data_IF_796331209408
#
_entry.id   IF_796331209408
#
_cell.length_a   1.000
_cell.length_b   1.000
_cell.length_c   1.000
_cell.angle_alpha   90.00
_cell.angle_beta   90.00
_cell.angle_gamma   90.00
#
_symmetry.space_group_name_H-M   'P 1'
#
loop_
_entity.id
_entity.type
_entity.pdbx_description
1 polymer ?
#
# COMPACT_ATOMS: atom_id res chain seq x y z
N UNK A 1 58.89 38.22 3.19
CA UNK A 1 60.33 38.42 2.57
C UNK A 1 60.24 40.32 1.81
N UNK A 2 60.22 40.95 2.54
CA UNK A 2 59.70 42.66 2.56
C UNK A 2 61.41 43.46 2.81
N UNK A 3 61.31 43.08 3.67
CA UNK A 3 62.89 43.88 5.12
C UNK A 3 63.56 43.86 3.71
N UNK A 4 63.90 42.71 3.28
CA UNK A 4 65.68 42.64 2.35
C UNK A 4 65.27 43.11 1.51
N UNK A 5 64.12 43.27 0.45
CA UNK A 5 64.46 44.38 -0.63
C UNK A 5 64.36 45.46 -0.60
N UNK A 6 63.59 45.93 0.28
CA UNK A 6 63.16 47.55 0.31
C UNK A 6 64.83 47.77 0.64
N UNK A 7 65.66 47.21 1.61
CA UNK A 7 67.00 47.42 2.25
C UNK A 7 67.86 47.86 1.04
N UNK A 8 68.16 46.57 -0.16
CA UNK A 8 68.43 46.80 -1.13
C UNK A 8 68.47 47.49 -2.14
N UNK A 9 67.03 48.32 -2.16
CA UNK A 9 66.83 49.70 -3.45
C UNK A 9 67.34 51.01 -2.44
N UNK A 10 67.00 51.09 -1.29
CA UNK A 10 67.49 52.23 -0.56
C UNK A 10 69.05 52.33 -0.29
N UNK A 11 69.31 50.94 -0.41
CA UNK A 11 71.61 50.67 -0.50
C UNK A 11 71.56 51.07 -1.91
N UNK A 12 70.99 50.75 -3.16
CA UNK A 12 71.23 51.47 -4.75
C UNK A 12 70.42 52.56 -4.96
N UNK A 13 69.70 53.02 -4.31
CA UNK A 13 69.29 54.66 -4.50
C UNK A 13 70.26 55.44 -3.69
N UNK A 14 70.79 55.26 -2.43
CA UNK A 14 71.70 56.07 -1.67
C UNK A 14 73.15 56.07 -2.86
N UNK A 15 73.60 54.86 -3.10
CA UNK A 15 74.94 54.57 -3.64
C UNK A 15 74.83 55.25 -5.42
N UNK A 16 73.38 55.24 -5.73
CA UNK A 16 73.38 56.36 -6.79
C UNK A 16 73.33 57.99 -7.10
N UNK A 17 73.06 58.39 -5.81
CA UNK A 17 72.81 59.63 -5.11
C UNK A 17 74.24 59.91 -4.68
N UNK A 18 75.30 59.04 -3.94
CA UNK A 18 76.56 59.32 -4.44
C UNK A 18 77.17 59.26 -5.26
N UNK A 19 77.10 58.65 -6.45
CA UNK A 19 77.57 58.77 -7.95
C UNK A 19 77.85 60.10 -8.77
N UNK A 20 76.15 61.15 -7.86
CA UNK A 20 76.12 62.63 -8.40
C UNK A 20 76.61 63.67 -7.77
N UNK A 21 77.48 63.45 -7.19
CA UNK A 21 78.29 64.35 -6.18
C UNK A 21 77.04 65.51 -5.18
N UNK A 22 75.89 64.40 -5.14
CA UNK A 22 74.95 64.88 -3.98
C UNK A 22 75.49 65.00 -2.62
N UNK A 23 75.10 66.12 -1.64
CA UNK A 23 75.44 66.02 -0.49
C UNK A 23 75.18 65.02 0.38
N UNK A 24 76.13 64.53 1.18
CA UNK A 24 75.85 62.82 1.99
C UNK A 24 74.73 63.09 2.69
N UNK A 25 74.65 63.79 3.01
CA UNK A 25 72.88 64.15 4.69
C UNK A 25 72.18 63.96 3.65
N UNK A 26 72.18 64.46 2.26
CA UNK A 26 70.48 64.43 1.76
C UNK A 26 70.24 62.75 0.78
N UNK A 27 71.38 62.32 0.38
CA UNK A 27 71.64 61.08 -0.53
C UNK A 27 71.24 60.15 0.69
N UNK A 28 71.39 59.79 2.18
CA UNK A 28 70.82 58.99 3.09
C UNK A 28 69.35 59.29 3.18
N UNK A 29 69.01 60.48 3.19
CA UNK A 29 67.62 60.89 3.41
C UNK A 29 66.86 60.10 1.84
N UNK A 30 67.31 60.60 1.14
CA UNK A 30 66.58 59.77 -0.45
C UNK A 30 67.00 58.14 -0.28
N UNK A 31 67.78 57.74 0.03
CA UNK A 31 68.04 56.25 0.43
C UNK A 31 66.57 55.60 1.02
N UNK A 32 66.80 56.29 2.60
CA UNK A 32 65.61 55.80 3.44
C UNK A 32 64.16 55.82 2.92
N UNK A 33 64.03 57.13 2.53
CA UNK A 33 62.27 57.03 2.20
C UNK A 33 61.69 56.75 0.61
N UNK A 34 62.86 56.54 -0.01
CA UNK A 34 62.91 55.30 -1.45
C UNK A 34 62.76 54.28 -0.84
N UNK A 35 63.60 53.46 -0.29
CA UNK A 35 63.05 52.11 0.40
C UNK A 35 61.77 52.24 1.12
N UNK A 36 61.20 53.38 2.22
CA UNK A 36 59.99 53.44 2.75
C UNK A 36 58.62 53.17 1.86
N UNK A 37 58.92 54.30 0.50
CA UNK A 37 57.86 54.25 -0.72
C UNK A 37 57.77 52.80 -1.04
N UNK A 38 59.13 52.31 -1.69
CA UNK A 38 58.55 51.42 -2.49
C UNK A 38 57.97 50.09 -1.93
N UNK A 39 58.23 49.60 -0.19
CA UNK A 39 57.66 48.96 0.87
C UNK A 39 55.72 49.23 1.00
N UNK A 40 55.68 50.55 0.98
CA UNK A 40 54.38 50.68 1.13
C UNK A 40 53.41 50.12 0.03
N UNK A 41 54.00 50.58 -1.26
CA UNK A 41 53.32 50.31 -2.72
C UNK A 41 53.35 48.52 -2.84
N UNK A 42 54.53 47.92 -2.38
CA UNK A 42 54.58 46.81 -2.49
C UNK A 42 53.53 45.84 -1.93
N UNK A 43 53.20 46.40 -0.64
CA UNK A 43 52.57 45.73 0.75
C UNK A 43 51.05 46.47 0.61
N UNK A 44 50.75 47.32 -0.22
CA UNK A 44 49.37 47.54 -1.17
C UNK A 44 48.67 46.97 -1.85
N UNK A 45 49.38 46.84 -3.08
CA UNK A 45 49.33 45.50 -4.14
C UNK A 45 49.27 44.21 -3.37
N UNK A 46 49.97 43.66 -2.28
CA UNK A 46 49.35 42.48 -1.94
C UNK A 46 48.39 42.32 -1.28
N UNK A 47 48.07 43.58 -0.31
CA UNK A 47 47.14 43.55 0.69
C UNK A 47 45.72 43.46 -0.36
N UNK A 48 45.45 44.41 -1.48
CA UNK A 48 44.82 44.07 -2.47
C UNK A 48 44.16 43.01 -3.08
N UNK A 49 45.50 42.24 -3.64
CA UNK A 49 45.06 41.11 -4.15
C UNK A 49 44.25 39.85 -2.98
N UNK A 50 45.22 40.03 -1.65
CA UNK A 50 44.73 38.98 -0.72
C UNK A 50 43.00 39.97 -0.59
N UNK A 51 42.73 40.89 -0.15
CA UNK A 51 41.58 41.72 -0.23
C UNK A 51 40.48 41.56 -1.67
N UNK A 52 41.02 41.25 -2.60
CA UNK A 52 39.74 41.18 -3.63
C UNK A 52 39.66 39.35 -3.53
N UNK A 53 40.59 38.57 -2.94
CA UNK A 53 40.66 37.07 -2.86
C UNK A 53 39.34 37.09 -2.14
N UNK A 54 39.68 37.50 -0.59
CA UNK A 54 38.99 37.67 0.84
C UNK A 54 37.19 37.99 -0.12
N UNK A 55 37.16 39.30 -0.75
CA UNK A 55 35.76 39.31 -1.32
C UNK A 55 35.26 38.47 -2.28
N UNK A 56 35.82 37.80 -2.98
CA UNK A 56 35.47 36.75 -3.91
C UNK A 56 34.41 35.65 -3.30
N UNK A 57 35.67 35.14 -2.10
CA UNK A 57 35.42 34.18 -1.29
C UNK A 57 33.97 34.63 -0.58
N UNK A 58 34.01 35.81 0.44
CA UNK A 58 32.68 36.26 0.86
C UNK A 58 31.57 35.99 -0.11
N UNK A 59 32.14 36.80 -1.04
CA UNK A 59 30.33 36.62 -2.58
C UNK A 59 29.96 35.37 -2.32
N UNK A 60 31.02 34.18 -3.13
CA UNK A 60 30.92 32.61 -3.13
C UNK A 60 30.06 32.28 -1.74
N UNK A 61 30.40 32.67 -0.76
CA UNK A 61 29.66 31.64 0.48
C UNK A 61 28.66 32.59 0.41
N UNK A 62 28.28 34.09 0.31
CA UNK A 62 26.66 34.37 0.57
C UNK A 62 25.73 33.65 -0.49
N UNK A 63 26.45 33.14 -1.64
CA UNK A 63 25.86 33.17 -2.96
C UNK A 63 25.28 31.23 -2.42
N UNK A 64 26.10 30.80 -1.69
CA UNK A 64 26.33 29.32 -1.63
C UNK A 64 25.55 29.29 -0.43
N UNK A 65 25.12 30.03 0.51
CA UNK A 65 23.71 30.15 1.93
C UNK A 65 22.67 30.54 1.15
N UNK A 66 22.46 31.09 0.12
CA UNK A 66 21.34 31.56 -0.44
C UNK A 66 20.93 29.92 -1.31
N UNK A 67 21.60 29.59 -2.02
CA UNK A 67 21.28 28.03 -2.65
C UNK A 67 20.95 27.02 -1.38
N UNK A 68 21.23 27.06 -0.30
CA UNK A 68 21.58 26.34 0.62
C UNK A 68 20.04 26.54 1.23
N UNK A 69 19.15 27.68 1.50
CA UNK A 69 18.56 28.05 2.14
C UNK A 69 16.98 27.94 1.09
N UNK A 70 17.24 28.20 -0.33
CA UNK A 70 16.36 27.39 -1.43
C UNK A 70 16.41 25.77 -1.28
N UNK A 71 17.13 25.36 -1.51
CA UNK A 71 17.41 23.85 -1.59
C UNK A 71 16.87 23.53 0.22
N UNK A 72 16.96 23.60 1.45
CA UNK A 72 16.07 23.83 2.71
C UNK A 72 14.38 24.04 1.98
N UNK A 73 14.15 25.25 1.30
CA UNK A 73 12.87 25.45 1.16
C UNK A 73 12.15 24.28 0.56
N UNK A 74 12.60 23.84 -0.59
CA UNK A 74 12.35 23.23 -2.11
C UNK A 74 12.03 22.19 -0.83
N UNK A 75 13.08 21.49 -0.09
CA UNK A 75 12.68 19.62 0.53
C UNK A 75 11.85 20.38 1.82
N UNK A 76 11.42 21.04 2.38
CA UNK A 76 10.30 21.53 3.21
C UNK A 76 8.98 21.21 2.58
N UNK A 77 8.90 21.79 1.28
CA UNK A 77 8.03 21.79 0.44
C UNK A 77 7.01 20.53 0.01
N UNK A 78 8.58 20.27 -0.75
CA UNK A 78 8.48 18.35 -0.99
C UNK A 78 7.74 17.52 0.86
N UNK A 79 8.53 17.95 1.89
CA UNK A 79 8.46 17.34 2.90
C UNK A 79 6.51 17.12 2.91
N UNK A 80 6.48 18.49 3.09
CA UNK A 80 4.93 18.59 3.50
C UNK A 80 3.68 17.76 2.21
N UNK A 81 4.30 17.96 0.95
CA UNK A 81 3.84 17.10 -0.50
C UNK A 81 3.38 15.83 0.00
N UNK A 82 4.81 15.34 0.45
CA UNK A 82 4.87 13.60 0.58
C UNK A 82 4.14 13.60 1.98
N UNK A 83 3.81 14.13 3.03
CA UNK A 83 2.79 13.46 4.05
C UNK A 83 1.75 14.29 3.47
N UNK A 84 0.99 14.60 2.53
CA UNK A 84 -0.04 15.02 2.20
C UNK A 84 -0.18 13.92 1.11
N UNK A 85 0.24 13.58 0.45
CA UNK A 85 0.22 12.36 -0.05
C UNK A 85 0.08 11.21 0.34
N UNK A 86 1.15 11.12 1.28
CA UNK A 86 0.86 10.39 2.47
C UNK A 86 -0.94 9.85 3.25
N UNK A 87 -1.11 10.98 3.61
CA UNK A 87 -2.25 10.83 4.38
C UNK A 87 -3.23 10.84 2.78
N UNK A 88 -3.54 11.35 2.02
CA UNK A 88 -4.37 10.66 0.56
C UNK A 88 -4.42 9.04 0.76
N UNK A 89 -3.21 8.45 0.86
CA UNK A 89 -2.65 7.09 0.66
C UNK A 89 -3.37 6.42 1.87
N UNK A 90 -3.36 6.88 3.18
CA UNK A 90 -4.02 6.54 3.99
C UNK A 90 -5.15 6.69 4.17
N UNK A 91 -5.84 7.78 3.50
CA UNK A 91 -7.37 7.84 2.99
C UNK A 91 -7.91 6.77 2.24
N UNK A 92 -7.36 6.82 0.64
CA UNK A 92 -7.14 5.73 -0.09
C UNK A 92 -7.05 4.28 0.76
N UNK A 93 -6.41 4.12 1.79
CA UNK A 93 -6.67 2.67 2.28
C UNK A 93 -7.32 2.52 2.93
N UNK A 94 -7.83 3.30 3.71
CA UNK A 94 -9.22 3.28 4.23
C UNK A 94 -10.27 3.36 3.87
N UNK A 95 -10.09 3.49 2.52
CA UNK A 95 -11.37 3.74 1.28
C UNK A 95 -10.73 2.66 0.45
N UNK A 96 -9.63 2.00 0.64
CA UNK A 96 -9.39 0.25 -0.19
C UNK A 96 -10.12 -0.64 1.61
N UNK A 97 -11.10 -0.06 2.15
CA UNK A 97 -12.40 -0.42 1.85
C UNK A 97 -12.28 -1.47 3.63
N UNK A 98 -12.65 -1.34 4.02
CA UNK A 98 -13.55 -1.81 5.28
C UNK A 98 -14.69 -2.39 5.11
N UNK A 99 -15.59 -1.65 3.87
CA UNK A 99 -16.45 -2.54 3.47
C UNK A 99 -16.27 -3.34 2.37
N UNK A 100 -15.07 -3.47 1.82
CA UNK A 100 -14.46 -4.64 1.03
C UNK A 100 -13.87 -5.87 2.33
N UNK A 101 -13.24 -5.23 3.23
CA UNK A 101 -13.05 -6.66 4.18
C UNK A 101 -14.10 -7.06 5.23
N UNK A 102 -15.30 -6.30 5.32
CA UNK A 102 -16.56 -6.79 6.06
C UNK A 102 -17.29 -7.43 4.91
N UNK A 103 -17.01 -7.13 3.56
CA UNK A 103 -17.79 -7.71 2.30
C UNK A 103 -17.42 -9.27 2.45
N UNK A 104 -16.20 -9.48 2.59
CA UNK A 104 -14.84 -10.45 2.61
C UNK A 104 -15.40 -11.38 3.39
N UNK A 105 -15.32 -10.78 4.84
CA UNK A 105 -15.43 -11.20 6.05
C UNK A 105 -17.02 -12.19 6.10
N UNK A 106 -18.13 -11.52 5.34
CA UNK A 106 -19.67 -11.82 5.20
C UNK A 106 -19.48 -12.86 4.40
N UNK A 107 -18.65 -13.12 3.44
CA UNK A 107 -18.36 -14.04 2.58
C UNK A 107 -18.03 -15.13 2.81
N UNK A 108 -16.65 -15.26 3.70
CA UNK A 108 -16.14 -16.25 4.37
C UNK A 108 -16.90 -16.85 5.21
N UNK A 109 -18.14 -16.17 6.25
CA UNK A 109 -18.71 -16.83 7.12
C UNK A 109 -19.90 -17.60 5.99
N UNK A 110 -20.44 -16.46 5.43
CA UNK A 110 -21.80 -17.72 4.53
C UNK A 110 -21.00 -18.88 3.44
N UNK A 111 -19.79 -18.70 3.20
CA UNK A 111 -18.86 -20.00 2.61
C UNK A 111 -19.04 -21.22 3.36
N UNK A 112 -18.55 -20.89 4.73
CA UNK A 112 -18.08 -21.91 5.73
C UNK A 112 -19.66 -22.34 5.71
N UNK A 113 -20.53 -21.52 6.02
CA UNK A 113 -22.09 -21.90 6.55
C UNK A 113 -22.76 -22.99 5.37
N UNK A 114 -22.30 -22.57 4.02
CA UNK A 114 -22.47 -23.39 2.90
C UNK A 114 -21.84 -24.71 2.77
N UNK A 115 -20.23 -24.68 3.00
CA UNK A 115 -19.29 -25.91 3.64
C UNK A 115 -20.15 -26.69 4.46
N UNK A 116 -20.54 -26.80 5.33
CA UNK A 116 -21.24 -27.58 6.85
C UNK A 116 -22.78 -27.96 5.78
N UNK A 117 -23.35 -27.10 5.22
CA UNK A 117 -24.37 -27.86 4.46
C UNK A 117 -24.63 -28.69 3.65
N UNK A 118 -23.23 -28.18 2.98
CA UNK A 118 -23.07 -29.76 1.63
C UNK A 118 -22.38 -30.81 2.08
N UNK A 119 -21.49 -30.59 3.33
CA UNK A 119 -21.26 -32.09 4.14
C UNK A 119 -22.44 -32.83 4.92
N UNK A 120 -23.62 -32.10 5.41
CA UNK A 120 -24.76 -32.81 5.87
C UNK A 120 -25.52 -33.09 4.80
N UNK A 121 -25.84 -32.26 3.58
CA UNK A 121 -25.85 -33.43 2.43
C UNK A 121 -25.45 -33.88 1.94
N UNK A 122 -24.36 -34.57 1.75
CA UNK A 122 -23.81 -35.68 1.57
C UNK A 122 -23.44 -36.42 2.26
N UNK A 123 -24.05 -36.52 3.49
CA UNK A 123 -23.89 -37.74 4.83
C UNK A 123 -25.36 -38.11 4.48
N UNK A 124 -26.41 -37.28 4.15
CA UNK A 124 -27.84 -37.37 4.14
C UNK A 124 -28.03 -38.31 2.91
N UNK A 125 -27.48 -37.96 1.73
CA UNK A 125 -27.12 -39.15 0.42
C UNK A 125 -26.52 -40.19 0.56
N UNK A 126 -25.73 -40.48 1.32
CA UNK A 126 -25.31 -41.16 1.48
C UNK A 126 -26.01 -42.33 2.68
N UNK A 127 -26.58 -41.96 3.50
CA UNK A 127 -27.62 -42.45 4.02
C UNK A 127 -28.97 -43.25 3.42
N UNK A 128 -29.16 -42.35 2.43
CA UNK A 128 -30.61 -42.63 1.69
C UNK A 128 -30.39 -43.41 0.51
N UNK A 129 -28.92 -43.60 0.27
CA UNK A 129 -28.47 -44.53 -0.51
C UNK A 129 -28.05 -46.07 0.13
N UNK A 130 -27.32 -45.90 1.17
CA UNK A 130 -27.53 -47.39 1.84
C UNK A 130 -28.99 -47.35 2.57
N UNK A 131 -29.95 -46.78 2.93
CA UNK A 131 -31.37 -47.16 3.30
C UNK A 131 -32.17 -47.18 2.03
N UNK A 132 -31.45 -46.84 0.67
CA UNK A 132 -31.80 -47.86 -0.78
C UNK A 132 -31.87 -49.20 -0.67
N UNK A 133 -30.57 -49.18 -0.57
CA UNK A 133 -29.82 -51.17 -0.43
C UNK A 133 -30.56 -51.74 0.17
N UNK A 134 -30.33 -51.08 1.46
CA UNK A 134 -31.53 -52.59 2.55
C UNK A 134 -32.93 -52.48 2.12
N UNK A 135 -33.38 -51.23 1.57
CA UNK A 135 -34.90 -51.79 1.16
C UNK A 135 -34.71 -52.51 0.25
N UNK A 136 -33.57 -52.29 -1.20
CA UNK A 136 -33.91 -53.19 -2.37
C UNK A 136 -33.96 -54.70 -1.66
N UNK A 137 -32.88 -54.85 -0.78
CA UNK A 137 -32.43 -56.46 -0.21
C UNK A 137 -33.70 -57.02 0.66
N UNK A 138 -33.97 -56.25 1.10
CA UNK A 138 -35.43 -56.64 2.05
C UNK A 138 -36.75 -56.89 0.94
N UNK A 139 -36.69 -55.44 0.06
CA UNK A 139 -37.62 -55.98 -1.33
C UNK A 139 -37.32 -57.66 -1.71
N UNK A 140 -36.12 -57.71 -2.48
CA UNK A 140 -36.09 -58.88 -3.06
C UNK A 140 -36.13 -60.21 -1.74
N UNK A 141 -36.09 -59.91 -0.65
CA UNK A 141 -36.65 -61.22 0.42
C UNK A 141 -38.12 -60.91 0.32
N UNK A 142 -38.41 -60.01 0.52
CA UNK A 142 -40.56 -59.86 0.26
C UNK A 142 -40.77 -60.29 -0.81
N UNK A 143 -40.10 -60.46 -2.19
CA UNK A 143 -40.52 -60.59 -3.28
C UNK A 143 -40.05 -62.09 -3.71
N UNK A 144 -39.06 -63.10 -3.10
CA UNK A 144 -39.14 -64.16 -2.58
C UNK A 144 -40.03 -65.03 -1.80
N UNK A 145 -40.68 -64.01 -0.20
CA UNK A 145 -41.74 -64.87 0.40
C UNK A 145 -42.70 -64.60 -0.33
N UNK A 146 -43.32 -63.87 -1.13
CA UNK A 146 -44.36 -63.43 -1.33
C UNK A 146 -44.64 -64.34 -2.89
N UNK A 147 -43.56 -64.87 -3.69
CA UNK A 147 -43.56 -65.93 -4.40
C UNK A 147 -43.74 -67.16 -3.67
N UNK A 148 -43.23 -67.31 -2.34
CA UNK A 148 -43.73 -68.71 -1.28
C UNK A 148 -45.02 -68.92 -1.49
N UNK A 149 -45.48 -67.21 -0.50
CA UNK A 149 -46.88 -67.33 -0.18
C UNK A 149 -47.94 -67.74 -1.40
N UNK A 150 -47.44 -67.09 -2.80
CA UNK A 150 -48.27 -67.27 -3.65
C UNK A 150 -48.00 -68.80 -4.49
N UNK A 151 -47.41 -69.40 -4.06
CA UNK A 151 -46.87 -71.08 -4.36
C UNK A 151 -47.98 -71.94 -3.91
N UNK A 152 -47.63 -71.41 -2.13
CA UNK A 152 -48.93 -72.19 -1.78
C UNK A 152 -50.24 -71.52 -1.96
N UNK A 153 -50.68 -70.30 -2.00
CA UNK A 153 -52.32 -69.75 -2.09
C UNK A 153 -52.40 -70.58 -3.51
N UNK A 154 -51.37 -70.29 -4.82
CA UNK A 154 -51.82 -71.71 -5.92
C UNK A 154 -51.95 -72.76 -5.66
N UNK A 155 -51.48 -73.60 -4.74
CA UNK A 155 -51.59 -74.72 -4.56
C UNK A 155 -53.23 -75.13 -3.65
N UNK A 156 -53.47 -74.24 -2.67
CA UNK A 156 -54.74 -73.66 -2.12
C UNK A 156 -56.06 -73.41 -2.91
N UNK A 157 -55.23 -72.42 -3.88
CA UNK A 157 -56.81 -72.08 -4.79
C UNK A 157 -56.52 -73.21 -5.68
N UNK A 158 -56.09 -74.29 -5.85
CA UNK A 158 -55.83 -75.43 -6.88
C UNK A 158 -56.93 -76.72 -6.42
N UNK A 159 -57.11 -76.11 -4.92
CA UNK A 159 -57.86 -77.29 -4.10
C UNK A 159 -59.21 -76.95 -3.71
N UNK A 160 -59.69 -75.69 -4.14
CA UNK A 160 -61.10 -74.79 -3.60
C UNK A 160 -61.69 -73.99 -4.84
N UNK A 161 -62.91 -74.75 -5.10
CA UNK A 161 -63.94 -74.01 -6.24
C UNK A 161 -64.79 -72.45 -5.36
N UNK A 162 -64.48 -72.02 -6.95
CA UNK A 162 -64.68 -70.37 -7.41
C UNK A 162 -66.09 -70.24 -6.50
N UNK A 163 -66.33 -68.73 -5.82
CA UNK A 163 -67.74 -67.99 -6.42
C UNK A 163 -67.06 -66.63 -6.51
N UNK A 164 -68.13 -65.91 -7.01
CA UNK A 164 -67.91 -64.65 -7.41
C UNK A 164 -68.08 -63.93 -5.90
N UNK A 165 -67.32 -62.46 -5.79
CA UNK A 165 -67.47 -61.70 -5.09
C UNK A 165 -67.23 -60.44 -6.33
N UNK A 166 -68.74 -59.34 -6.14
CA UNK A 166 -68.69 -58.03 -7.00
C UNK A 166 -68.11 -57.27 -6.17
N UNK A 167 -67.08 -56.37 -6.95
CA UNK A 167 -66.79 -55.07 -6.61
C UNK A 167 -67.74 -53.72 -6.85
N UNK A 168 -67.79 -53.23 -5.94
CA UNK A 168 -68.66 -51.75 -5.90
C UNK A 168 -67.75 -50.54 -5.73
N UNK A 169 -68.39 -49.78 -6.13
CA UNK A 169 -67.69 -48.76 -6.65
C UNK A 169 -67.83 -47.25 -5.78
N UNK A 170 -67.12 -47.09 -5.14
CA UNK A 170 -67.62 -45.83 -4.03
C UNK A 170 -66.43 -44.84 -3.85
N UNK A 171 -66.11 -43.74 -4.75
CA UNK A 171 -65.57 -42.90 -4.79
C UNK A 171 -66.11 -41.38 -4.27
N UNK A 172 -65.63 -40.88 -3.16
CA UNK A 172 -66.47 -39.70 -2.66
C UNK A 172 -65.16 -38.50 -2.45
N UNK A 173 -65.42 -37.68 -3.38
CA UNK A 173 -64.73 -36.87 -3.54
C UNK A 173 -64.75 -35.61 -2.44
N UNK A 174 -64.02 -35.70 -1.17
CA UNK A 174 -64.75 -34.46 -0.24
C UNK A 174 -63.38 -33.19 -1.00
N UNK A 175 -64.10 -32.00 -0.91
CA UNK A 175 -63.81 -31.04 -1.42
C UNK A 175 -63.05 -30.06 -0.03
N UNK A 176 -62.10 -29.47 0.37
CA UNK A 176 -61.56 -29.27 1.31
C UNK A 176 -61.24 -27.64 1.62
N UNK A 177 -62.04 -26.44 1.45
CA UNK A 177 -61.90 -25.34 1.25
C UNK A 177 -61.25 -24.81 2.29
N UNK A 178 -59.37 -24.22 2.39
CA UNK A 178 -58.97 -23.84 2.76
C UNK A 178 -57.53 -23.07 2.02
N UNK A 179 -58.01 -21.97 1.33
CA UNK A 179 -56.62 -20.88 0.46
C UNK A 179 -57.00 -19.16 1.79
N UNK A 180 -56.04 -19.23 3.00
CA UNK A 180 -55.72 -17.59 3.46
C UNK A 180 -55.34 -16.89 2.52
N UNK A 181 -55.95 -16.18 1.94
CA UNK A 181 -55.38 -14.98 1.21
C UNK A 181 -54.69 -14.16 1.77
N UNK A 182 -52.97 -14.10 1.41
CA UNK A 182 -52.71 -13.45 2.21
C UNK A 182 -51.99 -12.84 0.92
N UNK A 183 -52.97 -11.29 0.39
CA UNK A 183 -52.83 -10.12 -0.23
C UNK A 183 -53.11 -8.95 0.77
N UNK A 184 -53.92 -9.12 1.77
CA UNK A 184 -53.96 -7.88 2.55
C UNK A 184 -52.86 -7.50 3.63
N UNK A 185 -52.12 -8.01 3.17
CA UNK A 185 -50.74 -7.46 4.81
C UNK A 185 -49.67 -6.48 3.71
N UNK A 186 -49.70 -6.77 2.58
CA UNK A 186 -48.06 -6.27 1.47
C UNK A 186 -48.87 -4.77 1.20
N UNK A 187 -49.76 -4.42 1.11
CA UNK A 187 -50.93 -3.12 1.35
C UNK A 187 -50.74 -1.96 2.48
N UNK A 188 -51.01 -2.53 3.66
CA UNK A 188 -50.72 -2.01 4.89
C UNK A 188 -49.46 -1.27 5.46
N UNK A 189 -47.96 -1.62 4.66
CA UNK A 189 -46.72 -1.60 5.39
C UNK A 189 -46.35 -0.59 3.60
N UNK A 190 -47.11 0.11 2.94
CA UNK A 190 -46.19 1.06 1.53
C UNK A 190 -47.31 2.53 1.58
N UNK A 191 -47.70 2.74 3.00
CA UNK A 191 -48.68 4.37 2.69
C UNK A 191 -47.67 4.47 4.04
#
# INVERSE_FOLDING_TARGET
MGIGRSIIIGVAAWALMSMMDTPPKFAIGIGISTAFIMESIFQASTRSHLKHKASGLQTELNIAIHQISDMKRALDVTTTDLRAALEELYRRDAIGSPAARELLARQEEAMDAQRVALDRSTDRSFETLESLERMIISQGQQTSRVQEVLSIVLEKLALEPRQHINMRDSVLTQENNSTPAMTDDIISLLA
#
